data_IF_838526048637
#
_entry.id   IF_838526048637
#
_cell.length_a   1.000
_cell.length_b   1.000
_cell.length_c   1.000
_cell.angle_alpha   90.00
_cell.angle_beta   90.00
_cell.angle_gamma   90.00
#
_symmetry.space_group_name_H-M   'P 1'
#
loop_
_entity.id
_entity.type
_entity.pdbx_description
1 polymer ?
#
# COMPACT_ATOMS: atom_id res chain seq x y z
N UNK A 1 -44.76 -11.54 -56.52
CA UNK A 1 -43.47 -10.50 -57.57
C UNK A 1 -43.38 -9.70 -56.18
N UNK A 2 -41.45 -9.24 -56.17
CA UNK A 2 -41.44 -8.43 -54.91
C UNK A 2 -41.45 -7.34 -55.34
N UNK A 3 -41.61 -6.06 -54.57
CA UNK A 3 -40.53 -4.98 -54.50
C UNK A 3 -40.56 -4.56 -53.10
N UNK A 4 -39.52 -4.19 -52.38
CA UNK A 4 -39.08 -3.32 -51.15
C UNK A 4 -38.68 -2.13 -51.62
N UNK A 5 -38.92 -1.24 -50.43
CA UNK A 5 -37.90 -0.02 -50.16
C UNK A 5 -39.10 1.17 -50.21
N UNK A 6 -38.67 1.99 -48.74
CA UNK A 6 -37.61 2.57 -48.56
C UNK A 6 -37.98 2.96 -46.49
N UNK A 7 -36.96 2.87 -46.19
CA UNK A 7 -36.32 3.65 -45.00
C UNK A 7 -36.84 5.00 -44.46
N UNK A 8 -37.87 4.80 -43.52
CA UNK A 8 -37.52 6.04 -42.81
C UNK A 8 -37.28 6.00 -41.03
N UNK A 9 -35.83 5.93 -41.02
CA UNK A 9 -34.89 6.09 -40.30
C UNK A 9 -35.54 7.27 -39.04
N UNK A 10 -36.60 6.90 -38.37
CA UNK A 10 -36.60 7.96 -37.23
C UNK A 10 -35.26 7.35 -36.23
N UNK A 11 -34.38 8.42 -36.14
CA UNK A 11 -33.71 8.54 -35.27
C UNK A 11 -34.13 9.25 -34.89
N UNK A 12 -34.80 8.52 -33.32
CA UNK A 12 -35.01 9.78 -32.37
C UNK A 12 -34.28 9.79 -31.31
N UNK A 13 -33.49 10.91 -31.87
CA UNK A 13 -32.53 12.10 -31.42
C UNK A 13 -32.41 11.51 -29.60
N UNK A 14 -32.29 10.74 -29.19
CA UNK A 14 -31.54 11.07 -27.84
C UNK A 14 -30.82 12.23 -26.75
N UNK A 15 -31.72 12.80 -27.31
CA UNK A 15 -30.96 14.38 -27.47
C UNK A 15 -30.67 14.47 -25.46
N UNK A 16 -29.43 14.47 -25.35
CA UNK A 16 -28.35 15.66 -24.79
C UNK A 16 -28.85 15.34 -23.22
N UNK A 17 -28.02 14.24 -22.35
CA UNK A 17 -27.38 13.93 -21.04
C UNK A 17 -26.25 13.19 -21.92
N UNK A 18 -25.28 13.64 -23.39
CA UNK A 18 -24.22 13.37 -22.86
C UNK A 18 -23.48 14.77 -23.17
N UNK A 19 -22.63 15.17 -21.46
CA UNK A 19 -21.51 15.25 -21.22
C UNK A 19 -20.70 16.12 -21.29
N UNK A 20 -20.84 16.63 -20.04
CA UNK A 20 -20.09 18.15 -19.73
C UNK A 20 -18.50 18.67 -20.10
N UNK A 21 -18.17 16.95 -20.65
CA UNK A 21 -16.67 16.89 -21.17
C UNK A 21 -16.44 15.83 -21.83
N UNK A 22 -15.67 16.13 -22.94
CA UNK A 22 -15.60 15.23 -24.26
C UNK A 22 -15.26 13.70 -23.65
N UNK A 23 -15.22 12.68 -24.13
CA UNK A 23 -14.68 11.35 -24.32
C UNK A 23 -13.67 11.56 -23.27
N UNK A 24 -12.57 12.20 -23.71
CA UNK A 24 -10.77 12.01 -23.33
C UNK A 24 -11.26 12.52 -21.97
N UNK A 25 -11.97 13.77 -21.56
CA UNK A 25 -12.01 14.08 -20.24
C UNK A 25 -12.44 13.16 -19.66
N UNK A 26 -13.72 12.44 -19.76
CA UNK A 26 -14.29 11.68 -19.03
C UNK A 26 -13.10 10.27 -18.44
N UNK A 27 -12.69 10.04 -19.79
CA UNK A 27 -10.94 9.03 -19.39
C UNK A 27 -10.13 10.00 -18.37
N UNK A 28 -10.12 10.67 -19.04
CA UNK A 28 -8.71 11.40 -17.67
C UNK A 28 -9.63 11.32 -16.08
N UNK A 29 -10.75 11.83 -15.79
CA UNK A 29 -10.95 11.55 -15.10
C UNK A 29 -11.28 10.79 -14.11
N UNK A 30 -11.72 9.70 -14.73
CA UNK A 30 -11.16 7.93 -14.39
C UNK A 30 -9.99 7.55 -14.18
N UNK A 31 -9.26 8.20 -14.73
CA UNK A 31 -7.67 7.52 -14.26
C UNK A 31 -7.55 8.41 -12.85
N UNK A 32 -7.37 9.42 -12.95
CA UNK A 32 -7.75 10.25 -12.23
C UNK A 32 -7.63 9.63 -10.61
N UNK A 33 -9.33 9.27 -10.26
CA UNK A 33 -10.26 8.81 -9.92
C UNK A 33 -9.32 7.38 -8.97
N UNK A 34 -9.23 6.12 -9.97
CA UNK A 34 -8.22 5.22 -10.21
C UNK A 34 -7.04 5.34 -9.48
N UNK A 35 -6.77 6.47 -9.39
CA UNK A 35 -5.02 6.38 -9.09
C UNK A 35 -5.07 7.00 -7.57
N UNK A 36 -5.78 7.65 -7.59
CA UNK A 36 -6.34 8.18 -5.79
C UNK A 36 -6.90 7.21 -4.86
N UNK A 37 -7.51 6.19 -5.48
CA UNK A 37 -8.18 4.70 -5.17
C UNK A 37 -6.86 4.23 -4.31
N UNK A 38 -6.17 3.82 -5.52
CA UNK A 38 -5.06 3.21 -5.60
C UNK A 38 -3.85 3.73 -4.73
N UNK A 39 -4.21 5.03 -4.00
CA UNK A 39 -2.94 5.82 -3.34
C UNK A 39 -3.61 5.63 -1.73
N UNK A 40 -4.29 5.54 -1.98
CA UNK A 40 -5.54 5.14 -0.88
C UNK A 40 -5.44 4.21 0.00
N UNK A 41 -5.25 2.77 -0.75
CA UNK A 41 -5.23 1.44 -0.96
C UNK A 41 -3.58 1.15 -0.39
N UNK A 42 -2.82 1.68 -0.93
CA UNK A 42 -1.22 1.82 -0.88
C UNK A 42 -0.84 1.87 0.78
N UNK A 43 -1.22 3.69 1.05
CA UNK A 43 -1.44 3.68 2.18
C UNK A 43 -1.68 2.97 3.58
N UNK A 44 -2.95 2.55 2.93
CA UNK A 44 -3.52 1.56 4.20
C UNK A 44 -2.90 0.00 3.69
N UNK A 45 -2.17 -0.25 3.15
CA UNK A 45 -1.11 -1.36 3.41
C UNK A 45 -0.16 -1.45 3.78
N UNK A 46 0.71 -0.04 3.39
CA UNK A 46 1.82 0.25 4.54
C UNK A 46 1.50 0.63 5.77
N UNK A 47 0.19 1.06 6.61
CA UNK A 47 -0.24 0.96 7.72
C UNK A 47 0.23 -0.18 8.09
N UNK A 48 -0.89 -0.83 7.60
CA UNK A 48 -1.22 -2.38 8.27
C UNK A 48 0.26 -2.83 7.98
N UNK A 49 1.29 -3.32 6.83
CA UNK A 49 2.43 -3.85 7.38
C UNK A 49 3.30 -3.20 8.83
N UNK A 50 3.10 -1.86 8.62
CA UNK A 50 3.85 -0.99 10.04
C UNK A 50 2.87 -1.22 11.66
N UNK A 51 1.72 -1.56 11.47
CA UNK A 51 1.33 -2.33 12.44
C UNK A 51 0.93 -3.12 12.99
N UNK A 52 1.22 -4.06 12.11
CA UNK A 52 1.47 -5.89 12.10
C UNK A 52 3.03 -5.93 12.89
N UNK A 53 4.31 -5.21 12.33
CA UNK A 53 5.35 -5.37 12.62
C UNK A 53 5.69 -4.71 14.59
N UNK A 54 4.79 -4.00 14.55
CA UNK A 54 4.84 -2.88 15.94
C UNK A 54 4.05 -3.76 17.02
N UNK A 55 2.78 -4.56 16.14
CA UNK A 55 2.41 -5.52 17.29
C UNK A 55 3.55 -6.80 17.58
N UNK A 56 4.00 -7.46 16.47
CA UNK A 56 5.25 -8.71 17.04
C UNK A 56 5.99 -8.31 17.57
N UNK A 57 6.81 -6.54 18.03
CA UNK A 57 7.85 -5.96 18.56
C UNK A 57 7.49 -5.67 20.10
N UNK A 58 5.92 -4.91 20.59
CA UNK A 58 6.08 -5.00 21.31
C UNK A 58 5.37 -6.34 21.96
N UNK A 59 5.19 -7.08 21.76
CA UNK A 59 4.66 -8.57 22.14
C UNK A 59 6.22 -8.91 22.85
N UNK A 60 6.99 -9.00 21.61
CA UNK A 60 8.53 -9.24 22.22
C UNK A 60 9.12 -8.98 23.15
N UNK A 61 8.77 -7.12 23.59
CA UNK A 61 9.26 -6.50 24.27
C UNK A 61 8.86 -6.64 25.56
N UNK A 62 7.70 -7.37 25.92
CA UNK A 62 6.95 -7.65 26.59
C UNK A 62 7.35 -8.93 27.73
N UNK A 63 7.57 -10.71 26.34
CA UNK A 63 8.29 -11.28 26.67
C UNK A 63 9.44 -11.39 27.21
N UNK A 64 10.21 -10.37 27.13
CA UNK A 64 11.82 -10.10 27.02
C UNK A 64 12.17 -10.35 28.60
N UNK A 65 11.97 -9.51 29.33
CA UNK A 65 12.42 -9.54 30.93
C UNK A 65 12.19 -10.65 31.46
N UNK A 66 11.40 -11.88 30.79
CA UNK A 66 10.60 -13.27 31.57
C UNK A 66 11.46 -14.61 30.80
N UNK A 67 11.42 -14.54 29.53
CA UNK A 67 12.24 -15.19 28.92
C UNK A 67 13.03 -15.49 28.31
N UNK A 68 13.96 -13.94 28.15
CA UNK A 68 15.01 -13.88 27.61
C UNK A 68 15.00 -13.55 26.52
N UNK A 69 15.89 -13.09 24.97
CA UNK A 69 15.84 -12.96 23.89
C UNK A 69 15.53 -13.95 23.20
N UNK A 70 16.13 -15.10 23.05
CA UNK A 70 15.33 -16.65 22.61
C UNK A 70 14.52 -17.05 22.69
N UNK A 71 14.02 -16.95 23.77
CA UNK A 71 12.73 -17.24 24.70
C UNK A 71 11.44 -16.89 24.07
N UNK A 72 11.45 -15.60 23.95
CA UNK A 72 10.48 -14.04 23.34
C UNK A 72 10.42 -14.57 21.99
N UNK A 73 11.27 -14.61 21.75
CA UNK A 73 11.37 -14.70 19.78
C UNK A 73 10.76 -16.29 19.42
N UNK A 74 11.23 -17.32 20.11
CA UNK A 74 10.18 -18.64 19.83
C UNK A 74 8.58 -18.54 20.34
N UNK A 75 8.59 -17.74 20.88
CA UNK A 75 7.28 -17.32 21.40
C UNK A 75 6.08 -16.62 21.03
N UNK A 76 7.03 -15.33 20.55
CA UNK A 76 6.05 -14.49 19.76
C UNK A 76 5.91 -15.14 18.00
N UNK A 77 6.75 -16.10 17.61
CA UNK A 77 6.85 -17.39 16.81
C UNK A 77 6.05 -18.35 16.60
N UNK A 78 5.63 -18.61 18.00
CA UNK A 78 4.52 -19.72 17.95
C UNK A 78 3.68 -19.45 18.12
N UNK A 79 3.04 -18.23 18.59
CA UNK A 79 2.26 -17.19 19.35
C UNK A 79 1.14 -17.33 17.44
N UNK A 80 2.11 -16.54 16.72
CA UNK A 80 1.61 -15.82 15.37
C UNK A 80 1.36 -16.89 14.27
N UNK A 81 2.04 -18.63 14.43
CA UNK A 81 1.34 -19.05 14.09
C UNK A 81 0.11 -20.26 14.79
N UNK A 82 -0.34 -19.92 15.89
CA UNK A 82 -1.11 -20.54 16.48
C UNK A 82 -2.55 -19.43 15.77
N UNK A 83 -2.45 -18.09 15.69
CA UNK A 83 -3.19 -16.97 14.75
C UNK A 83 -3.45 -17.15 13.36
N UNK A 84 -2.40 -17.66 12.60
CA UNK A 84 -1.97 -17.68 11.45
C UNK A 84 -1.46 -19.06 10.91
N UNK A 85 -2.54 -19.97 10.77
CA UNK A 85 -1.99 -21.74 10.53
C UNK A 85 -1.50 -21.78 9.44
N UNK A 86 -1.08 -22.58 8.80
CA UNK A 86 -0.30 -23.09 7.74
C UNK A 86 -1.09 -22.85 6.68
N UNK A 87 -2.36 -23.54 7.02
CA UNK A 87 -3.25 -23.73 5.81
C UNK A 87 -4.19 -22.15 5.23
N UNK A 88 -3.97 -21.22 6.20
CA UNK A 88 -4.15 -20.06 5.71
C UNK A 88 -2.99 -19.23 4.57
N UNK A 89 -1.45 -19.34 5.44
CA UNK A 89 -0.24 -18.84 4.94
C UNK A 89 0.67 -19.87 5.49
N UNK A 90 1.35 -20.33 4.65
CA UNK A 90 2.75 -20.56 4.47
C UNK A 90 3.57 -20.31 5.27
N UNK A 91 5.07 -20.68 5.82
CA UNK A 91 5.85 -20.48 6.12
C UNK A 91 6.69 -19.39 5.32
N UNK A 92 7.04 -19.69 3.97
CA UNK A 92 7.50 -18.85 3.17
C UNK A 92 6.53 -17.58 2.68
N UNK A 93 5.48 -17.78 3.10
CA UNK A 93 4.74 -16.45 2.75
C UNK A 93 4.59 -15.84 3.98
N UNK A 94 4.49 -16.42 5.40
CA UNK A 94 4.10 -15.78 6.51
C UNK A 94 6.14 -14.78 6.69
N UNK A 95 7.20 -15.65 6.42
CA UNK A 95 8.47 -14.88 6.52
C UNK A 95 8.58 -13.69 5.73
N UNK A 96 7.81 -14.40 4.23
CA UNK A 96 8.37 -13.01 3.66
C UNK A 96 7.25 -11.12 4.36
N UNK A 97 6.07 -11.69 4.58
CA UNK A 97 4.91 -10.81 5.23
C UNK A 97 5.73 -10.18 6.44
N UNK A 98 6.13 -10.98 7.09
CA UNK A 98 7.29 -10.32 8.11
C UNK A 98 8.27 -9.22 7.59
N UNK A 99 9.12 -9.95 6.97
CA UNK A 99 10.21 -9.24 6.22
C UNK A 99 9.80 -7.67 5.81
N UNK A 100 8.81 -7.77 4.96
CA UNK A 100 8.09 -6.58 4.78
C UNK A 100 7.69 -5.52 5.70
N UNK A 101 6.95 -5.89 6.69
CA UNK A 101 6.57 -5.70 8.03
C UNK A 101 7.62 -4.54 8.63
N UNK A 102 8.50 -5.66 9.01
CA UNK A 102 10.03 -5.24 9.37
C UNK A 102 10.71 -4.09 8.47
N UNK A 103 10.35 -4.14 7.28
CA UNK A 103 10.67 -2.93 6.42
C UNK A 103 10.25 -1.38 6.41
N UNK A 104 8.83 -1.27 6.29
CA UNK A 104 7.90 -0.53 6.91
C UNK A 104 8.08 -0.04 8.26
N UNK A 105 8.08 -1.27 9.14
CA UNK A 105 7.65 -0.34 10.42
C UNK A 105 9.49 0.13 10.45
N UNK A 106 10.55 0.18 10.19
CA UNK A 106 11.85 0.70 10.28
C UNK A 106 11.51 1.86 9.43
N UNK A 107 11.44 2.01 8.12
CA UNK A 107 11.05 3.38 7.30
C UNK A 107 10.28 4.33 8.37
N UNK A 108 8.89 3.96 8.62
CA UNK A 108 8.39 5.03 9.07
C UNK A 108 8.46 5.41 10.52
N UNK A 109 8.92 4.43 11.15
CA UNK A 109 9.27 4.30 12.90
C UNK A 109 10.46 5.34 12.60
N UNK A 110 11.64 5.53 11.86
CA UNK A 110 12.69 6.45 11.62
C UNK A 110 11.66 7.69 11.38
N UNK A 111 11.57 8.02 10.48
CA UNK A 111 11.08 9.08 9.35
C UNK A 111 9.32 9.51 9.95
N UNK A 112 8.55 8.84 10.94
CA UNK A 112 7.48 9.35 11.57
C UNK A 112 5.89 8.70 10.76
N UNK A 113 5.56 8.17 11.50
CA UNK A 113 4.04 7.33 10.96
C UNK A 113 3.06 7.93 9.75
N UNK A 114 3.53 9.44 10.58
CA UNK A 114 2.25 10.05 9.63
C UNK A 114 2.95 10.70 8.41
N UNK A 115 3.92 10.18 7.88
CA UNK A 115 4.50 10.14 6.40
C UNK A 115 4.00 9.03 5.51
N UNK A 116 3.28 8.38 6.29
CA UNK A 116 2.04 6.75 5.62
C UNK A 116 1.80 7.99 4.73
N UNK A 117 0.87 8.58 5.14
CA UNK A 117 -0.29 10.06 4.28
C UNK A 117 0.09 10.79 2.80
N UNK A 118 1.79 10.66 3.23
CA UNK A 118 2.49 11.25 2.61
C UNK A 118 2.66 10.83 1.00
N UNK A 119 2.57 9.75 0.96
CA UNK A 119 2.80 8.41 0.14
C UNK A 119 2.14 8.31 -1.04
N UNK A 120 2.43 9.68 -2.17
CA UNK A 120 1.22 9.67 -3.19
C UNK A 120 1.27 8.48 -4.63
N UNK A 121 2.37 8.14 -4.19
CA UNK A 121 2.52 6.62 -5.36
C UNK A 121 3.51 5.73 -5.10
N UNK A 122 3.45 4.71 -5.64
CA UNK A 122 4.33 3.85 -5.68
C UNK A 122 5.31 3.62 -7.12
N UNK A 123 6.61 4.20 -6.85
CA UNK A 123 7.74 3.74 -7.96
C UNK A 123 7.35 2.36 -8.44
N UNK A 124 7.40 2.21 -9.77
CA UNK A 124 7.24 0.85 -10.42
C UNK A 124 8.34 -0.45 -9.94
N UNK A 125 8.91 -0.31 -9.12
CA UNK A 125 9.84 -1.30 -8.55
C UNK A 125 9.63 -0.84 -6.24
N UNK A 126 9.21 -0.40 -6.05
CA UNK A 126 9.11 -0.06 -4.65
C UNK A 126 8.05 -0.96 -4.15
N UNK A 127 7.39 -1.56 -4.45
CA UNK A 127 6.50 -2.69 -3.60
C UNK A 127 7.53 -4.08 -3.80
N UNK A 128 7.65 -4.57 -2.46
CA UNK A 128 8.17 -5.31 -2.32
C UNK A 128 9.71 -6.00 -2.50
N UNK A 129 10.94 -5.06 -2.66
CA UNK A 129 12.13 -5.84 -2.98
C UNK A 129 13.22 -5.06 -2.13
N UNK A 130 12.58 -4.01 -1.46
CA UNK A 130 13.56 -3.17 -1.01
C UNK A 130 14.69 -4.13 -0.32
N UNK A 131 16.10 -3.44 -0.30
CA UNK A 131 17.02 -3.88 0.01
C UNK A 131 17.40 -3.19 1.47
N UNK A 132 18.58 -3.34 2.54
CA UNK A 132 18.81 -2.84 3.52
C UNK A 132 19.21 -1.72 3.39
N UNK A 133 19.75 -1.50 1.89
CA UNK A 133 20.60 0.21 1.23
C UNK A 133 19.43 0.68 0.95
N UNK A 134 18.68 -0.07 0.11
CA UNK A 134 17.41 0.99 -0.25
C UNK A 134 16.46 2.06 0.97
N UNK A 135 16.19 0.97 1.90
CA UNK A 135 15.55 1.79 3.41
C UNK A 135 16.74 2.94 4.23
N UNK A 136 17.83 2.89 3.99
CA UNK A 136 18.74 3.66 4.44
C UNK A 136 19.16 4.59 3.50
N UNK A 137 19.05 4.41 1.99
CA UNK A 137 18.88 5.23 0.92
C UNK A 137 17.68 6.59 0.98
N UNK A 138 16.25 5.77 1.27
CA UNK A 138 14.78 6.58 1.36
C UNK A 138 15.06 7.71 2.73
N UNK A 139 15.46 6.94 3.83
CA UNK A 139 15.79 7.14 5.15
C UNK A 139 16.52 8.34 5.16
N UNK A 140 17.46 8.73 4.85
CA UNK A 140 18.75 9.42 4.70
C UNK A 140 18.10 10.45 4.07
N UNK A 141 17.32 10.47 2.78
CA UNK A 141 16.97 11.54 1.63
C UNK A 141 16.13 12.14 2.40
N UNK A 142 14.82 11.61 3.00
CA UNK A 142 13.79 11.65 3.30
C UNK A 142 14.70 12.86 4.53
N UNK A 143 15.36 12.59 5.42
CA UNK A 143 15.87 13.71 6.55
C UNK A 143 16.62 14.69 6.23
N UNK A 144 17.22 14.86 5.14
CA UNK A 144 18.09 15.62 3.92
C UNK A 144 17.09 16.68 3.37
N UNK A 145 15.89 16.63 2.72
CA UNK A 145 14.98 17.00 2.52
C UNK A 145 14.67 18.01 3.63
N UNK A 146 14.06 17.43 4.71
CA UNK A 146 13.75 18.00 5.69
C UNK A 146 14.61 19.33 6.59
N UNK A 147 16.01 18.90 6.47
CA UNK A 147 16.84 19.84 7.08
C UNK A 147 16.87 21.21 6.43
N UNK A 148 16.45 20.86 4.11
CA UNK A 148 16.96 21.93 3.81
C UNK A 148 15.67 23.54 3.25
N UNK A 149 14.59 22.65 4.33
CA UNK A 149 13.48 24.01 4.41
C UNK A 149 13.25 24.22 5.76
N UNK A 150 14.47 24.46 6.62
CA UNK A 150 14.14 25.54 7.74
C UNK A 150 15.69 26.48 8.38
N UNK A 151 15.28 27.59 6.53
CA UNK A 151 15.74 28.63 6.70
C UNK A 151 15.06 29.56 6.14
N UNK A 152 13.99 30.26 6.03
CA UNK A 152 13.53 31.70 5.99
C UNK A 152 13.03 32.29 6.72
#
# INVERSE_FOLDING_TARGET
>A
MTDISDVGRNLEETNDVVEAGGIFLQLSNKIDSAESKNEDAFQGLISSYFDFEGALFNRYKELKPTYGIEGSRALVKSEVRKEIPETKLSDDALKKRIERARKMFRIFNTIGKEKIAQVKSIPPGFILNLTVDDTDYVIAKVLKGASSKGTA
#
